data_IF_174831429081
#
_entry.id   IF_174831429081
#
_cell.length_a   1.000
_cell.length_b   1.000
_cell.length_c   1.000
_cell.angle_alpha   90.00
_cell.angle_beta   90.00
_cell.angle_gamma   90.00
#
_symmetry.space_group_name_H-M   'P 1'
#
loop_
_entity.id
_entity.type
_entity.pdbx_description
1 polymer ?
#
# COMPACT_ATOMS: atom_id res chain seq x y z
N UNK A 1 0.21 -9.32 -27.52
CA UNK A 1 -1.23 -9.56 -26.49
C UNK A 1 -1.82 -8.34 -26.32
N UNK A 2 -3.16 -8.99 -26.89
CA UNK A 2 -4.46 -8.08 -27.10
C UNK A 2 -4.48 -7.39 -25.36
N UNK A 3 -3.92 -6.19 -25.11
CA UNK A 3 -4.41 -6.12 -23.23
C UNK A 3 -6.51 -5.15 -23.68
N UNK A 4 -6.77 -5.95 -23.21
CA UNK A 4 -8.23 -5.29 -23.09
C UNK A 4 -7.97 -4.02 -22.45
N UNK A 5 -8.95 -2.96 -22.96
CA UNK A 5 -8.87 -1.55 -22.50
C UNK A 5 -9.75 -1.60 -21.25
N UNK A 6 -10.20 -2.37 -21.47
CA UNK A 6 -11.30 -2.81 -20.05
C UNK A 6 -10.69 -3.24 -18.54
N UNK A 7 -9.58 -3.60 -18.51
CA UNK A 7 -8.56 -4.01 -17.91
C UNK A 7 -8.53 -2.65 -16.82
N UNK A 8 -8.56 -1.73 -17.08
CA UNK A 8 -8.30 -0.75 -16.78
C UNK A 8 -9.22 -0.09 -15.63
N UNK A 9 -10.31 -0.66 -15.86
CA UNK A 9 -11.85 -0.65 -14.90
C UNK A 9 -11.98 -1.40 -14.00
N UNK A 10 -11.34 -2.75 -14.46
CA UNK A 10 -11.83 -3.77 -13.18
C UNK A 10 -10.57 -3.65 -11.43
N UNK A 11 -9.79 -2.59 -11.74
CA UNK A 11 -8.66 -1.85 -10.49
C UNK A 11 -8.71 -0.42 -10.65
N UNK A 12 -9.83 0.54 -9.98
CA UNK A 12 -9.17 1.60 -9.76
C UNK A 12 -8.27 2.10 -8.95
N UNK A 13 -7.77 1.43 -8.59
CA UNK A 13 -6.30 1.66 -7.46
C UNK A 13 -5.09 1.41 -8.14
N UNK A 14 -5.39 0.39 -8.78
CA UNK A 14 -3.64 -0.02 -10.10
C UNK A 14 -3.76 1.12 -10.99
N UNK A 15 -5.15 1.73 -11.76
CA UNK A 15 -5.59 2.91 -12.75
C UNK A 15 -4.70 4.20 -12.11
N UNK A 16 -5.14 4.53 -10.97
CA UNK A 16 -4.72 5.81 -10.38
C UNK A 16 -3.42 5.53 -9.91
N UNK A 17 -2.95 4.31 -9.78
CA UNK A 17 -1.48 4.14 -9.40
C UNK A 17 -1.75 4.05 -8.06
N UNK A 18 -2.32 3.83 -6.67
CA UNK A 18 -2.25 4.21 -5.47
C UNK A 18 -2.42 2.85 -4.77
N UNK A 19 -2.21 2.47 -3.64
CA UNK A 19 -2.02 1.58 -2.55
C UNK A 19 -3.86 1.60 -2.30
N UNK A 20 -4.00 0.34 -2.23
CA UNK A 20 -5.35 -0.01 -1.30
C UNK A 20 -5.55 0.68 -0.33
N UNK A 21 -4.44 1.02 0.98
CA UNK A 21 -4.26 1.42 2.23
C UNK A 21 -4.19 3.00 2.30
N UNK A 22 -4.48 3.49 0.41
CA UNK A 22 -4.41 5.16 0.50
C UNK A 22 -5.20 5.98 1.09
N UNK A 23 -5.24 7.20 1.61
CA UNK A 23 -6.22 8.08 2.25
C UNK A 23 -6.50 8.89 1.55
N UNK A 24 -7.86 9.29 1.21
CA UNK A 24 -8.59 10.13 0.64
C UNK A 24 -7.78 11.92 0.03
N UNK A 25 -7.25 12.01 0.79
CA UNK A 25 -6.39 12.68 0.12
C UNK A 25 -4.94 12.37 -0.76
N UNK A 26 -4.48 11.23 -0.40
CA UNK A 26 -3.45 10.43 -1.28
C UNK A 26 -4.32 10.20 -2.61
N UNK A 27 -5.56 9.75 -2.50
CA UNK A 27 -6.39 9.78 -3.70
C UNK A 27 -6.21 10.80 -4.69
N UNK A 28 -7.24 12.37 -3.70
CA UNK A 28 -7.13 13.09 -4.76
C UNK A 28 -5.52 13.94 -5.22
N UNK A 29 -4.80 14.20 -4.52
CA UNK A 29 -3.47 14.60 -4.86
C UNK A 29 -3.02 13.62 -5.78
N UNK A 30 -3.11 12.29 -6.23
CA UNK A 30 -2.68 11.45 -7.02
C UNK A 30 -3.70 11.51 -8.63
N UNK A 31 -4.72 11.56 -8.29
CA UNK A 31 -5.39 12.11 -9.34
C UNK A 31 -5.14 13.32 -10.15
N UNK A 32 -5.14 14.35 -9.58
CA UNK A 32 -4.54 15.73 -10.25
C UNK A 32 -3.59 15.49 -10.75
N UNK A 33 -2.48 14.92 -10.30
CA UNK A 33 -1.31 14.77 -10.65
C UNK A 33 -1.14 14.03 -11.83
N UNK A 34 -1.93 12.67 -12.09
CA UNK A 34 -2.16 12.08 -13.11
C UNK A 34 -2.76 13.20 -14.24
N UNK A 35 -3.82 13.76 -14.13
CA UNK A 35 -4.48 14.12 -14.53
C UNK A 35 -4.15 15.56 -15.92
N UNK A 36 -2.86 16.06 -14.56
CA UNK A 36 -1.80 16.83 -15.36
C UNK A 36 -0.64 16.60 -16.34
N UNK A 37 -0.25 14.78 -16.13
CA UNK A 37 0.71 14.06 -17.02
C UNK A 37 -0.41 13.66 -18.43
N UNK A 38 -1.83 13.33 -18.15
CA UNK A 38 -2.25 13.02 -19.46
C UNK A 38 -2.95 13.94 -19.80
N UNK A 39 -2.75 15.61 -19.81
CA UNK A 39 -2.90 16.38 -20.85
C UNK A 39 -2.58 16.54 -21.96
N UNK A 40 -3.50 16.31 -22.98
CA UNK A 40 -3.32 16.05 -24.55
C UNK A 40 -2.44 17.20 -24.97
N UNK A 41 -2.58 17.96 -24.64
CA UNK A 41 -1.64 19.82 -25.09
C UNK A 41 0.23 19.03 -24.55
N UNK A 42 0.41 18.06 -23.57
CA UNK A 42 1.41 17.63 -23.64
C UNK A 42 2.03 16.83 -25.09
N UNK A 43 1.52 16.48 -25.43
CA UNK A 43 1.86 15.68 -26.65
C UNK A 43 1.62 16.25 -28.37
N UNK A 44 2.67 15.76 -28.98
CA UNK A 44 2.69 16.27 -30.37
C UNK A 44 1.93 15.90 -31.18
N UNK A 45 1.92 14.45 -31.19
CA UNK A 45 1.39 13.55 -31.97
C UNK A 45 0.05 13.51 -32.06
N UNK A 46 -0.85 13.38 -32.37
CA UNK A 46 -2.43 12.93 -32.52
C UNK A 46 -2.75 12.27 -32.05
N UNK A 47 -2.20 10.96 -32.41
CA UNK A 47 -1.99 9.59 -31.90
C UNK A 47 -2.18 9.34 -30.24
N UNK A 48 -1.10 10.19 -29.96
CA UNK A 48 -0.95 10.55 -28.66
C UNK A 48 -1.78 10.94 -27.81
N UNK A 49 -2.12 12.06 -28.59
CA UNK A 49 -3.28 12.95 -27.89
C UNK A 49 -3.95 12.25 -27.59
N UNK A 50 -4.96 11.32 -28.68
CA UNK A 50 -6.09 10.73 -28.52
C UNK A 50 -6.15 9.33 -27.38
N UNK A 51 -5.13 8.95 -27.40
CA UNK A 51 -4.50 7.96 -26.72
C UNK A 51 -4.40 8.42 -24.84
N UNK A 52 -3.56 9.40 -24.96
CA UNK A 52 -3.87 10.20 -23.81
C UNK A 52 -5.04 10.62 -22.77
N UNK A 53 -6.03 11.02 -24.09
CA UNK A 53 -7.07 11.19 -23.89
C UNK A 53 -8.05 10.43 -23.08
N UNK A 54 -8.28 9.13 -24.17
CA UNK A 54 -8.92 8.26 -23.28
C UNK A 54 -8.49 7.43 -22.18
N UNK A 55 -7.17 7.49 -21.81
CA UNK A 55 -6.36 7.37 -20.27
C UNK A 55 -7.23 8.34 -19.27
N UNK A 56 -7.47 9.38 -19.65
CA UNK A 56 -7.34 10.72 -19.10
C UNK A 56 -8.83 10.61 -18.06
N UNK A 57 -9.90 10.01 -19.54
CA UNK A 57 -11.24 9.42 -19.06
C UNK A 57 -11.38 8.24 -18.16
N UNK A 58 -10.46 7.31 -18.62
CA UNK A 58 -10.29 6.09 -17.48
C UNK A 58 -9.79 6.31 -16.05
N UNK A 59 -8.83 7.44 -16.28
CA UNK A 59 -8.43 8.05 -14.68
C UNK A 59 -9.34 8.54 -13.80
N UNK A 60 -10.50 9.39 -14.64
CA UNK A 60 -11.32 10.02 -13.71
C UNK A 60 -12.43 8.98 -13.38
N UNK A 61 -12.88 7.88 -14.43
CA UNK A 61 -13.72 6.93 -13.65
C UNK A 61 -13.48 6.08 -12.67
N UNK A 62 -12.04 5.95 -12.81
CA UNK A 62 -11.42 5.19 -11.63
C UNK A 62 -11.32 6.02 -10.28
N UNK A 63 -11.05 7.72 -10.26
CA UNK A 63 -11.31 8.40 -8.92
C UNK A 63 -12.98 8.33 -9.09
N UNK A 64 -13.97 8.44 -9.68
CA UNK A 64 -14.83 8.55 -8.95
C UNK A 64 -15.43 7.48 -8.61
N UNK A 65 -15.52 6.30 -9.16
CA UNK A 65 -15.28 4.85 -8.22
C UNK A 65 -14.86 5.24 -6.79
N UNK A 66 -13.57 5.39 -6.15
CA UNK A 66 -13.00 5.46 -5.44
C UNK A 66 -12.73 6.39 -4.33
N UNK A 67 -13.06 7.80 -4.86
CA UNK A 67 -13.44 9.07 -4.00
C UNK A 67 -14.20 8.97 -2.69
N UNK A 68 -15.48 8.49 -2.95
CA UNK A 68 -16.14 7.67 -1.81
C UNK A 68 -15.96 6.76 -1.33
N UNK A 69 -16.12 6.91 0.23
CA UNK A 69 -15.83 5.63 1.48
C UNK A 69 -16.52 4.64 0.81
N UNK A 70 -18.10 4.87 0.49
CA UNK A 70 -19.22 3.93 0.27
C UNK A 70 -18.53 2.95 -1.05
N UNK A 71 -18.64 3.78 -1.96
CA UNK A 71 -17.97 3.04 -3.19
C UNK A 71 -16.62 2.53 -3.02
N UNK A 72 -15.78 3.36 -3.12
CA UNK A 72 -14.30 2.59 -2.69
C UNK A 72 -14.39 1.10 -1.74
N UNK A 73 -15.46 1.36 -1.05
CA UNK A 73 -15.63 -0.33 -0.12
C UNK A 73 -16.20 -1.22 -0.75
N UNK A 74 -17.31 -0.97 -1.51
CA UNK A 74 -17.41 -1.81 -2.71
C UNK A 74 -16.60 -2.38 -3.47
N UNK A 75 -15.68 -1.70 -4.28
CA UNK A 75 -14.66 -1.64 -5.10
C UNK A 75 -13.88 -2.63 -4.65
N UNK A 76 -13.05 -2.36 -2.94
CA UNK A 76 -12.76 -3.67 -2.46
C UNK A 76 -12.89 -4.76 -2.20
N UNK A 77 -14.48 -4.42 -2.00
CA UNK A 77 -14.91 -6.38 -1.33
C UNK A 77 -15.37 -6.97 -3.13
N UNK A 78 -15.44 -6.47 -4.30
CA UNK A 78 -15.02 -7.01 -5.11
C UNK A 78 -13.61 -7.37 -5.55
N UNK A 79 -12.96 -6.51 -5.50
CA UNK A 79 -11.58 -7.09 -5.56
C UNK A 79 -11.19 -8.82 -4.32
N UNK A 80 -11.84 -8.10 -3.42
CA UNK A 80 -11.45 -9.17 -2.48
C UNK A 80 -12.34 -10.69 -3.09
N UNK A 81 -13.33 -10.63 -3.56
CA UNK A 81 -14.35 -11.65 -4.39
C UNK A 81 -13.09 -12.20 -5.22
N UNK A 82 -12.51 -11.46 -6.12
CA UNK A 82 -11.15 -12.25 -6.84
C UNK A 82 -10.02 -12.81 -6.08
N UNK A 83 -9.92 -11.96 -5.34
CA UNK A 83 -8.65 -12.55 -4.65
C UNK A 83 -8.88 -13.75 -3.36
N UNK A 84 -9.99 -14.66 -3.56
CA UNK A 84 -10.89 -15.82 -2.74
C UNK A 84 -9.74 -16.92 -3.01
N UNK A 85 -9.16 -17.28 -4.53
CA UNK A 85 -8.16 -18.15 -4.69
C UNK A 85 -6.21 -17.89 -4.86
N UNK A 86 -5.91 -18.57 -4.51
CA UNK A 86 -4.62 -18.35 -4.66
C UNK A 86 -4.01 -17.85 -5.90
N UNK A 87 -3.81 -16.49 -5.77
CA UNK A 87 -3.51 -16.10 -7.23
C UNK A 87 -1.90 -16.60 -7.45
N UNK A 88 -1.78 -17.01 -9.17
CA UNK A 88 -0.72 -17.45 -9.59
C UNK A 88 -0.08 -16.07 -10.03
N UNK A 89 0.79 -15.18 -9.27
CA UNK A 89 1.79 -13.99 -10.15
C UNK A 89 2.57 -14.60 -10.91
N UNK A 90 2.48 -13.74 -12.34
CA UNK A 90 3.56 -13.47 -13.26
C UNK A 90 4.70 -13.05 -12.58
N UNK A 91 4.28 -11.58 -12.21
CA UNK A 91 5.42 -10.50 -11.75
C UNK A 91 6.02 -11.81 -10.65
N UNK A 92 7.27 -10.80 -10.83
CA UNK A 92 8.28 -11.07 -9.87
C UNK A 92 7.90 -10.79 -8.16
N UNK A 93 7.69 -9.82 -8.03
CA UNK A 93 7.40 -8.35 -7.28
C UNK A 93 6.01 -9.36 -6.61
N UNK A 94 5.51 -9.81 -7.44
CA UNK A 94 3.74 -10.32 -6.45
C UNK A 94 4.33 -11.57 -5.99
N UNK A 95 5.32 -12.37 -7.03
CA UNK A 95 5.19 -13.74 -6.33
C UNK A 95 6.67 -13.51 -5.41
N UNK A 96 6.94 -12.43 -4.54
CA UNK A 96 7.95 -11.71 -3.88
C UNK A 96 6.88 -11.76 -2.73
N UNK A 97 5.57 -10.95 -2.59
CA UNK A 97 4.81 -10.72 -1.97
C UNK A 97 3.88 -11.84 -1.05
N UNK A 98 4.01 -12.68 -2.20
CA UNK A 98 3.26 -14.09 -1.08
C UNK A 98 4.57 -14.98 -0.66
N UNK A 99 5.60 -14.81 -0.59
CA UNK A 99 6.42 -15.06 0.43
C UNK A 99 6.86 -14.34 1.72
N UNK A 100 6.47 -13.38 1.34
CA UNK A 100 6.99 -11.92 2.65
C UNK A 100 6.61 -12.25 3.82
N UNK A 101 7.08 -12.25 4.67
CA UNK A 101 6.69 -12.83 6.42
C UNK A 101 5.59 -11.45 6.70
N UNK A 102 4.56 -11.68 7.78
CA UNK A 102 3.51 -11.20 7.65
C UNK A 102 3.47 -9.61 8.31
N UNK A 103 4.53 -10.20 8.95
CA UNK A 103 5.34 -8.43 9.47
C UNK A 103 5.40 -7.22 8.18
N UNK A 104 6.10 -7.83 7.20
CA UNK A 104 6.20 -7.01 6.30
C UNK A 104 5.73 -6.82 4.36
N UNK A 105 4.70 -7.40 5.11
CA UNK A 105 3.54 -7.34 3.78
C UNK A 105 3.33 -5.94 2.78
N UNK A 106 2.24 -5.48 4.24
CA UNK A 106 2.22 -4.23 4.24
C UNK A 106 3.00 -3.04 3.63
N UNK A 107 4.69 -3.01 4.15
CA UNK A 107 5.36 -2.10 3.58
C UNK A 107 6.02 -2.25 2.40
N UNK A 108 5.93 -3.92 2.18
CA UNK A 108 6.57 -4.24 0.74
C UNK A 108 5.87 -3.81 -0.33
N UNK A 109 4.34 -4.11 0.03
CA UNK A 109 3.34 -3.84 -0.65
C UNK A 109 3.67 -2.21 -0.98
N UNK A 110 3.11 -1.21 -0.14
CA UNK A 110 3.28 0.15 -0.67
C UNK A 110 4.41 0.36 -1.23
N UNK A 111 5.64 0.29 -0.86
CA UNK A 111 7.03 0.35 -1.81
C UNK A 111 7.43 0.11 -2.87
N UNK A 112 6.25 -1.18 -3.21
CA UNK A 112 6.38 -1.84 -4.44
C UNK A 112 5.24 -0.68 -5.49
N UNK A 113 4.62 -0.29 -4.64
CA UNK A 113 3.23 0.34 -5.81
C UNK A 113 3.84 1.59 -5.89
N UNK A 114 5.06 2.20 -4.74
CA UNK A 114 5.61 3.90 -4.86
C UNK A 114 6.99 3.93 -6.04
N UNK A 115 7.40 2.50 -6.13
CA UNK A 115 7.99 2.34 -7.52
C UNK A 115 7.00 2.61 -8.83
N UNK A 116 6.04 2.29 -8.75
CA UNK A 116 4.89 1.65 -9.87
C UNK A 116 4.67 3.40 -10.05
N UNK A 117 4.95 4.07 -9.44
CA UNK A 117 3.69 5.03 -9.04
C UNK A 117 4.86 6.30 -10.43
N UNK A 118 5.99 5.72 -10.45
CA UNK A 118 7.30 6.62 -10.40
C UNK A 118 7.26 6.00 -12.55
N UNK A 119 6.37 4.83 -12.49
CA UNK A 119 6.89 4.24 -13.99
C UNK A 119 5.28 4.57 -14.51
N UNK A 120 4.00 4.31 -14.37
CA UNK A 120 3.12 4.30 -14.85
C UNK A 120 2.75 5.26 -15.81
N UNK A 121 3.20 6.64 -15.83
CA UNK A 121 2.90 7.77 -16.37
C UNK A 121 3.79 8.38 -17.81
N UNK A 122 5.13 8.07 -16.90
CA UNK A 122 6.46 8.47 -17.78
C UNK A 122 6.19 8.24 -19.18
N UNK A 123 5.68 7.09 -19.75
CA UNK A 123 5.12 7.14 -21.10
C UNK A 123 3.94 6.43 -21.27
N UNK A 124 3.39 6.89 -22.37
CA UNK A 124 1.95 6.34 -22.79
C UNK A 124 1.93 5.02 -22.90
N UNK A 125 2.95 4.18 -23.80
CA UNK A 125 3.26 2.81 -24.19
C UNK A 125 3.23 2.14 -22.55
N UNK A 126 4.08 2.51 -21.37
CA UNK A 126 4.05 2.12 -20.26
C UNK A 126 2.45 1.67 -19.55
N UNK A 127 1.65 2.73 -19.69
CA UNK A 127 1.01 2.75 -18.64
C UNK A 127 -0.33 1.16 -18.69
N UNK A 128 -0.82 0.62 -19.26
CA UNK A 128 -1.36 -0.44 -19.13
C UNK A 128 -0.57 -1.59 -18.50
N UNK A 129 0.70 -1.78 -19.12
CA UNK A 129 1.47 -2.90 -18.93
C UNK A 129 1.89 -2.89 -16.89
N UNK A 130 1.97 -1.09 -16.92
CA UNK A 130 2.20 -1.34 -15.28
C UNK A 130 1.00 -1.26 -14.62
N UNK A 131 -0.41 -0.77 -15.16
CA UNK A 131 -1.51 -1.04 -14.50
C UNK A 131 -1.82 -2.72 -14.04
N UNK A 132 -1.68 -3.71 -14.86
CA UNK A 132 -1.33 -5.23 -15.20
C UNK A 132 -0.99 -5.11 -13.78
N UNK A 133 0.46 -5.03 -13.51
CA UNK A 133 1.23 -5.40 -12.69
C UNK A 133 0.57 -4.98 -10.96
N UNK A 134 0.20 -3.68 -11.00
CA UNK A 134 -0.55 -3.23 -10.17
C UNK A 134 -1.61 -4.43 -9.54
N UNK A 135 -2.54 -4.55 -10.89
CA UNK A 135 -3.69 -5.47 -10.22
C UNK A 135 -3.47 -6.16 -9.81
N UNK A 136 -2.55 -6.95 -10.43
CA UNK A 136 -1.94 -8.28 -10.24
C UNK A 136 -1.51 -7.98 -8.89
N UNK A 137 -1.03 -7.29 -8.05
CA UNK A 137 0.00 -7.42 -7.09
C UNK A 137 -0.93 -6.78 -5.87
N UNK A 138 -2.09 -6.05 -6.13
CA UNK A 138 -3.46 -5.39 -5.47
C UNK A 138 -3.87 -7.04 -5.03
N UNK A 139 -4.37 -7.86 -5.88
CA UNK A 139 -5.12 -9.10 -5.66
C UNK A 139 -4.11 -10.27 -4.37
N UNK A 140 -2.70 -10.12 -4.82
CA UNK A 140 -1.96 -11.06 -3.82
C UNK A 140 -1.91 -10.74 -2.53
N UNK A 141 -1.77 -9.04 -2.64
CA UNK A 141 -1.60 -8.30 -1.29
C UNK A 141 -3.38 -8.99 -0.61
N UNK A 142 -4.35 -8.53 -0.76
CA UNK A 142 -5.32 -8.93 -0.40
C UNK A 142 -6.06 -10.46 0.37
N UNK A 143 -5.20 -11.31 -1.40
CA UNK A 143 -4.66 -13.05 -0.79
C UNK A 143 -3.94 -12.94 0.60
N UNK A 144 -3.31 -12.40 0.91
CA UNK A 144 -1.88 -12.76 1.55
C UNK A 144 -2.62 -11.88 2.71
N UNK A 145 -3.01 -11.14 2.91
CA UNK A 145 -3.51 -10.18 4.26
C UNK A 145 -4.79 -11.12 4.79
N UNK A 146 -5.52 -11.37 4.15
CA UNK A 146 -6.45 -12.30 4.54
C UNK A 146 -6.22 -13.73 5.34
N UNK A 147 -4.91 -14.38 4.94
CA UNK A 147 -4.74 -15.58 5.22
C UNK A 147 -4.04 -15.38 6.40
N UNK A 148 -3.24 -13.87 6.46
CA UNK A 148 -2.49 -14.08 7.57
C UNK A 148 -3.66 -13.32 8.68
N UNK A 149 -4.30 -12.82 8.50
CA UNK A 149 -5.48 -12.45 10.04
C UNK A 149 -6.69 -13.92 10.19
N UNK A 150 -6.27 -14.58 9.37
CA UNK A 150 -6.90 -16.12 9.60
C UNK A 150 -6.11 -16.82 10.81
N UNK A 151 -4.70 -16.59 10.21
CA UNK A 151 -3.44 -17.34 11.36
C UNK A 151 -3.14 -16.87 12.56
N UNK A 152 -3.89 -15.49 12.92
CA UNK A 152 -3.86 -14.74 13.90
C UNK A 152 -4.33 -15.01 15.47
N UNK A 153 -4.97 -16.45 15.64
CA UNK A 153 -5.66 -16.64 16.51
C UNK A 153 -4.12 -18.01 17.40
N UNK A 154 -3.24 -17.58 16.65
CA UNK A 154 -2.16 -18.81 17.68
C UNK A 154 -1.35 -17.39 18.71
N UNK A 155 -1.72 -17.00 19.95
CA UNK A 155 -1.07 -16.73 20.98
C UNK A 155 0.06 -17.71 21.22
N UNK A 156 1.21 -17.28 20.27
CA UNK A 156 2.54 -17.62 20.96
C UNK A 156 2.81 -17.73 22.20
N UNK A 157 3.00 -18.21 23.20
CA UNK A 157 3.23 -17.95 24.66
C UNK A 157 4.25 -18.22 24.12
N UNK A 158 5.15 -17.34 24.15
CA UNK A 158 6.49 -16.90 24.32
C UNK A 158 6.73 -17.43 25.93
N UNK A 159 7.74 -17.79 26.25
CA UNK A 159 8.09 -18.65 27.53
C UNK A 159 9.16 -17.22 28.26
N UNK A 160 7.91 -16.94 28.95
CA UNK A 160 8.88 -15.87 29.91
C UNK A 160 10.13 -16.11 30.43
N UNK A 161 11.23 -15.75 29.75
CA UNK A 161 12.53 -15.82 30.53
C UNK A 161 12.56 -14.98 31.73
N UNK A 162 12.81 -15.24 33.09
CA UNK A 162 12.43 -14.97 34.69
C UNK A 162 13.71 -13.31 34.29
N UNK A 163 12.90 -12.30 34.45
CA UNK A 163 13.72 -11.10 34.45
C UNK A 163 14.28 -11.11 35.74
N UNK A 164 15.90 -10.49 35.90
CA UNK A 164 16.55 -10.15 36.88
C UNK A 164 16.45 -9.16 37.55
N UNK A 165 15.76 -10.10 38.91
CA UNK A 165 15.63 -8.73 39.91
C UNK A 165 16.66 -7.29 40.23
N UNK A 166 15.63 -6.08 40.00
CA UNK A 166 16.59 -5.01 40.34
C UNK A 166 17.39 -5.53 41.83
N UNK A 167 19.15 -4.90 41.87
CA UNK A 167 19.45 -4.98 42.97
C UNK A 167 19.04 -3.90 43.80
N UNK A 168 18.88 -4.47 45.18
CA UNK A 168 18.76 -3.69 46.42
C UNK A 168 19.64 -3.11 46.48
N UNK A 169 19.59 -1.37 46.76
CA UNK A 169 20.62 -0.87 47.50
C UNK A 169 19.55 -0.23 48.61
N UNK A 170 20.10 -1.08 49.82
CA UNK A 170 19.35 -0.65 51.35
C UNK A 170 20.54 -0.15 51.93
N UNK A 171 21.12 0.85 52.66
CA UNK A 171 21.37 0.99 53.73
C UNK A 171 22.30 2.30 53.81
N UNK A 172 22.18 3.34 54.43
CA UNK A 172 23.45 4.20 55.66
C UNK A 172 24.30 5.10 54.41
N UNK A 173 24.00 6.21 54.97
CA UNK A 173 23.79 6.47 56.41
C UNK A 173 23.32 8.26 56.38
N UNK A 174 22.96 8.76 57.33
CA UNK A 174 22.94 10.55 57.83
C UNK A 174 23.80 11.22 58.97
N UNK A 175 24.47 12.06 58.65
CA UNK A 175 25.31 12.53 59.61
C UNK A 175 24.50 13.34 60.02
N UNK A 176 24.02 13.24 61.29
CA UNK A 176 24.06 14.32 62.76
C UNK A 176 24.65 15.26 62.79
N UNK A 177 24.29 16.61 62.75
CA UNK A 177 24.79 18.09 62.98
C UNK A 177 23.97 18.60 64.24
N UNK A 178 24.56 18.14 65.35
CA UNK A 178 24.01 18.89 66.88
C UNK A 178 25.18 19.73 67.37
N UNK A 179 24.88 21.10 67.08
CA UNK A 179 25.62 22.17 67.99
C UNK A 179 26.49 22.12 68.92
N UNK A 180 27.69 22.45 68.64
CA UNK A 180 28.53 23.18 69.86
C UNK A 180 29.08 25.13 69.88
N UNK A 181 28.88 25.78 71.24
CA UNK A 181 28.72 26.75 71.04
C UNK A 181 30.33 27.16 71.38
N UNK A 182 31.20 28.12 71.26
CA UNK A 182 31.95 28.96 72.44
C UNK A 182 32.98 28.59 73.05
N UNK A 183 34.40 29.31 72.91
CA UNK A 183 34.55 30.52 73.36
C UNK A 183 35.14 32.23 73.06
#
# INVERSE_FOLDING_TARGET
>A
MLTDPYSMLADPFATLGIPLTASPGEVLDRYDAVMQLLAPERYSSEKNRTYAAENRRFVEHAYLSISQVDQRSEVVKQLRQQAKSKPRPNSRLARALLKCPSSAVTPFYEGAIDDFQLLQYRSLNNIQTVVGLMGELNLVFLYVTRNNADEGGQEVKVPRSPRPSPPSFAAEAEPDVGIATVP
#
